data_IF_995262033757
#
_entry.id   IF_995262033757
#
_cell.length_a   1.000
_cell.length_b   1.000
_cell.length_c   1.000
_cell.angle_alpha   90.00
_cell.angle_beta   90.00
_cell.angle_gamma   90.00
#
_symmetry.space_group_name_H-M   'P 1'
#
loop_
_entity.id
_entity.type
_entity.pdbx_description
1 polymer ?
#
# COMPACT_ATOMS: atom_id res chain seq x y z
N UNK A 1 -13.39 12.50 -0.43
CA UNK A 1 -12.48 13.02 -1.34
C UNK A 1 -12.46 12.24 -2.82
N UNK A 2 -13.08 12.47 -3.89
CA UNK A 2 -13.18 11.95 -5.16
C UNK A 2 -11.64 12.82 -6.24
N UNK A 3 -11.06 13.48 -5.35
CA UNK A 3 -9.92 14.41 -6.17
C UNK A 3 -10.31 15.06 -7.99
N UNK A 4 -11.90 15.27 -7.76
CA UNK A 4 -12.27 15.32 -9.10
C UNK A 4 -12.02 14.45 -9.96
N UNK A 5 -11.36 13.52 -9.98
CA UNK A 5 -11.93 12.27 -10.85
C UNK A 5 -13.29 11.47 -10.69
N UNK A 6 -13.40 10.53 -11.89
CA UNK A 6 -14.31 9.58 -12.33
C UNK A 6 -15.22 9.53 -11.17
N UNK A 7 -14.92 9.14 -10.02
CA UNK A 7 -15.76 8.64 -8.73
C UNK A 7 -16.54 9.76 -8.56
N UNK A 8 -16.38 10.53 -8.81
CA UNK A 8 -17.27 12.16 -8.54
C UNK A 8 -18.69 11.98 -8.77
N UNK A 9 -18.88 11.05 -10.03
CA UNK A 9 -19.80 11.13 -10.66
C UNK A 9 -20.92 9.95 -10.12
N UNK A 10 -20.35 9.07 -8.99
CA UNK A 10 -21.14 7.77 -8.50
C UNK A 10 -21.06 7.77 -7.02
N UNK A 11 -20.10 8.42 -6.64
CA UNK A 11 -19.71 8.64 -5.32
C UNK A 11 -21.13 8.91 -4.13
N UNK A 12 -21.63 9.65 -4.37
CA UNK A 12 -22.82 10.54 -4.00
C UNK A 12 -23.96 9.35 -3.59
N UNK A 13 -23.78 8.58 -5.16
CA UNK A 13 -25.33 7.85 -5.31
C UNK A 13 -24.95 6.37 -4.65
N UNK A 14 -23.67 6.10 -3.90
CA UNK A 14 -23.29 5.07 -3.75
C UNK A 14 -23.09 5.21 -2.19
N UNK A 15 -22.90 6.18 -1.83
CA UNK A 15 -22.47 5.64 -0.69
C UNK A 15 -23.47 6.67 0.50
N UNK A 16 -24.75 7.72 -0.15
CA UNK A 16 -25.84 7.98 0.65
C UNK A 16 -27.04 6.79 0.53
N UNK A 17 -26.57 5.60 0.12
CA UNK A 17 -27.33 4.14 1.00
C UNK A 17 -27.09 4.04 2.02
N UNK A 18 -26.28 4.48 2.92
CA UNK A 18 -26.14 4.54 4.36
C UNK A 18 -26.00 5.20 5.02
N UNK A 19 -26.23 4.63 6.30
CA UNK A 19 -26.69 5.87 7.08
C UNK A 19 -25.99 6.58 8.10
N UNK A 20 -25.05 7.03 7.05
CA UNK A 20 -23.72 7.81 7.65
C UNK A 20 -24.30 9.25 7.67
N UNK A 21 -23.44 10.45 8.40
CA UNK A 21 -22.91 11.24 8.26
C UNK A 21 -22.00 11.94 7.10
N UNK A 22 -22.06 12.81 6.20
CA UNK A 22 -21.45 12.36 5.11
C UNK A 22 -20.65 13.69 4.50
N UNK A 23 -19.62 14.76 4.57
CA UNK A 23 -19.31 15.63 3.74
C UNK A 23 -18.21 15.34 2.78
N UNK A 24 -18.67 15.68 1.38
CA UNK A 24 -18.18 15.48 0.30
C UNK A 24 -17.17 17.23 -0.40
N UNK A 25 -15.67 16.95 -0.49
CA UNK A 25 -15.02 17.63 -1.33
C UNK A 25 -14.67 16.99 -2.27
N UNK A 26 -13.98 18.16 -3.43
CA UNK A 26 -13.56 17.80 -4.54
C UNK A 26 -14.85 16.73 -5.37
N UNK A 27 -15.82 16.80 -5.29
CA UNK A 27 -16.74 15.87 -5.56
C UNK A 27 -17.59 15.97 -7.09
N UNK A 28 -16.53 17.16 -8.01
CA UNK A 28 -17.31 17.30 -9.47
C UNK A 28 -16.14 16.56 -10.35
N UNK A 29 -17.08 15.96 -11.22
CA UNK A 29 -15.99 15.52 -12.36
C UNK A 29 -14.96 16.42 -13.09
N UNK A 30 -13.53 16.42 -12.97
CA UNK A 30 -12.98 17.87 -13.76
C UNK A 30 -11.78 16.82 -14.21
N UNK A 31 -11.28 16.57 -15.47
CA UNK A 31 -10.33 15.58 -15.66
C UNK A 31 -8.68 16.76 -15.67
N UNK A 32 -8.94 18.05 -15.25
CA UNK A 32 -8.16 19.24 -15.15
C UNK A 32 -7.55 18.70 -14.05
N UNK A 33 -8.27 18.37 -12.67
CA UNK A 33 -8.23 18.16 -11.15
C UNK A 33 -7.53 19.38 -10.55
N UNK A 34 -8.42 20.38 -10.48
CA UNK A 34 -8.07 21.55 -10.64
C UNK A 34 -7.65 21.97 -8.54
N UNK A 35 -7.85 20.92 -7.85
CA UNK A 35 -7.48 20.99 -6.76
C UNK A 35 -6.77 19.99 -6.34
N UNK A 36 -5.89 19.05 -6.53
CA UNK A 36 -4.72 18.36 -6.52
C UNK A 36 -4.49 17.28 -7.31
N UNK A 37 -3.43 16.88 -7.31
CA UNK A 37 -3.62 15.16 -8.09
C UNK A 37 -4.14 14.23 -7.58
N UNK A 38 -5.10 13.66 -8.57
CA UNK A 38 -5.49 12.66 -7.58
C UNK A 38 -5.19 11.19 -7.38
N UNK A 39 -3.96 11.08 -6.47
CA UNK A 39 -3.34 9.60 -6.49
C UNK A 39 -3.38 10.04 -4.63
N UNK A 40 -4.35 9.15 -3.98
CA UNK A 40 -4.88 8.58 -2.88
C UNK A 40 -3.73 8.23 -1.65
N UNK A 41 -2.34 7.55 -2.45
CA UNK A 41 -0.90 7.27 -2.03
C UNK A 41 -0.30 8.39 -1.65
N UNK A 42 -0.16 9.44 -2.12
CA UNK A 42 0.49 10.77 -2.02
C UNK A 42 -0.02 11.35 -0.96
N UNK A 43 0.68 11.16 0.55
CA UNK A 43 -0.13 11.98 1.73
C UNK A 43 -0.28 13.65 1.24
N UNK A 44 0.94 14.44 0.74
CA UNK A 44 0.50 15.57 0.26
C UNK A 44 -0.21 16.00 -0.65
N UNK A 45 -1.46 14.91 -1.19
CA UNK A 45 -2.37 15.15 -2.08
C UNK A 45 -3.69 14.97 -0.95
N UNK A 46 -3.44 14.33 -0.15
CA UNK A 46 -4.71 14.68 1.09
C UNK A 46 -4.86 15.88 2.00
N UNK A 47 -3.88 17.02 1.75
CA UNK A 47 -3.81 18.24 2.43
C UNK A 47 -5.19 18.84 2.44
N UNK A 48 -6.30 18.57 1.78
CA UNK A 48 -7.44 19.47 1.92
C UNK A 48 -8.44 18.24 2.49
N UNK A 49 -8.55 16.78 2.51
CA UNK A 49 -8.93 15.82 3.22
C UNK A 49 -8.57 16.00 4.79
N UNK A 50 -7.44 15.98 4.94
CA UNK A 50 -6.94 16.21 6.58
C UNK A 50 -7.47 17.45 7.23
N UNK A 51 -7.53 18.65 6.50
CA UNK A 51 -7.74 19.58 7.02
C UNK A 51 -9.58 19.60 7.49
N UNK A 52 -10.45 18.96 6.00
CA UNK A 52 -11.78 18.87 6.07
C UNK A 52 -12.50 18.03 7.33
N UNK A 53 -11.06 16.77 7.54
CA UNK A 53 -11.81 16.22 8.70
C UNK A 53 -11.35 16.44 9.81
N UNK A 54 -10.70 17.47 10.47
CA UNK A 54 -10.45 17.99 11.37
C UNK A 54 -11.54 19.07 11.47
N UNK A 55 -11.91 19.72 10.70
CA UNK A 55 -12.22 21.14 10.38
C UNK A 55 -14.29 20.74 11.16
N UNK A 56 -14.46 19.04 10.48
CA UNK A 56 -16.16 18.73 10.49
C UNK A 56 -15.58 17.48 11.79
N UNK A 57 -14.99 16.96 12.48
CA UNK A 57 -14.67 16.33 13.48
C UNK A 57 -14.94 14.55 12.80
N UNK A 58 -14.65 14.77 11.52
CA UNK A 58 -14.96 13.42 11.06
C UNK A 58 -14.38 11.79 12.00
N UNK A 59 -15.02 10.89 12.29
CA UNK A 59 -14.26 9.75 12.32
C UNK A 59 -13.10 9.60 11.30
N UNK A 60 -13.54 9.48 9.94
CA UNK A 60 -12.34 8.77 9.02
C UNK A 60 -12.54 10.05 7.79
N UNK A 61 -11.30 9.78 6.92
CA UNK A 61 -11.66 10.44 5.81
C UNK A 61 -11.29 9.52 4.93
N UNK A 62 -11.80 9.55 3.50
CA UNK A 62 -11.51 8.65 2.20
C UNK A 62 -11.32 9.50 1.43
N UNK A 63 -10.28 8.89 0.28
CA UNK A 63 -9.81 9.25 -1.08
C UNK A 63 -10.11 8.86 -2.04
N UNK A 64 -10.10 8.92 -3.40
CA UNK A 64 -10.19 8.05 -4.84
C UNK A 64 -8.80 8.59 -5.53
N UNK A 65 -8.43 7.70 -6.39
CA UNK A 65 -7.79 8.21 -7.18
C UNK A 65 -8.63 8.73 -8.80
N UNK A 66 -8.30 8.65 -9.83
CA UNK A 66 -8.72 10.08 -11.05
C UNK A 66 -9.83 8.75 -11.83
N UNK A 67 -9.81 7.45 -11.56
CA UNK A 67 -10.64 5.99 -11.87
C UNK A 67 -11.29 5.52 -10.93
N UNK A 68 -10.68 5.58 -9.65
CA UNK A 68 -11.66 5.66 -8.58
C UNK A 68 -11.22 3.66 -8.47
N UNK A 69 -10.04 2.90 -8.61
CA UNK A 69 -9.65 2.01 -8.09
C UNK A 69 -9.04 1.83 -6.90
N UNK A 70 -8.69 2.57 -6.42
CA UNK A 70 -7.72 2.78 -5.56
C UNK A 70 -7.91 3.63 -4.34
N UNK A 71 -7.72 3.65 -3.20
CA UNK A 71 -8.21 3.71 -1.39
C UNK A 71 -7.27 4.74 -0.52
N UNK A 72 -7.23 5.73 -0.31
CA UNK A 72 -6.91 6.71 0.39
C UNK A 72 -7.46 6.81 1.82
N UNK A 73 -6.45 7.03 3.04
CA UNK A 73 -7.57 6.40 4.33
C UNK A 73 -6.43 7.64 5.26
N UNK A 74 -7.54 8.68 5.56
CA UNK A 74 -6.98 9.34 6.85
C UNK A 74 -7.67 9.21 7.34
N UNK A 75 -7.18 9.28 9.23
CA UNK A 75 -7.70 8.76 10.22
C UNK A 75 -8.58 10.09 10.78
N UNK A 76 -9.38 9.83 12.00
CA UNK A 76 -10.39 11.27 12.73
C UNK A 76 -9.20 12.22 13.46
N UNK A 77 -8.09 12.08 13.46
CA UNK A 77 -7.00 12.56 14.11
C UNK A 77 -6.03 13.29 13.09
N UNK A 78 -6.38 13.17 11.25
CA UNK A 78 -5.95 14.15 10.45
C UNK A 78 -4.80 13.38 10.00
N UNK A 79 -4.34 12.04 10.27
CA UNK A 79 -2.95 11.31 9.92
C UNK A 79 -3.45 10.12 8.86
N UNK A 80 -2.59 10.33 7.54
CA UNK A 80 -2.57 9.28 6.78
C UNK A 80 -2.31 8.31 7.26
N UNK A 81 -2.69 7.16 6.69
CA UNK A 81 -2.25 5.72 7.33
C UNK A 81 -2.35 4.86 5.37
N UNK A 82 -0.79 5.00 5.55
CA UNK A 82 -0.53 3.53 4.26
C UNK A 82 -1.89 2.53 4.06
N UNK A 83 -1.60 1.82 2.70
CA UNK A 83 -2.34 1.29 2.22
C UNK A 83 -1.75 -0.39 2.92
N UNK A 84 -0.61 -0.62 3.21
CA UNK A 84 -0.44 -1.62 3.79
C UNK A 84 -0.91 -2.38 5.10
N UNK A 85 -0.79 -0.52 5.86
CA UNK A 85 -1.92 -0.39 7.15
C UNK A 85 -2.80 -0.56 7.29
N UNK A 86 -3.66 -0.03 6.57
CA UNK A 86 -5.36 -0.24 6.59
C UNK A 86 -5.28 -1.62 5.96
N UNK A 87 -4.60 -2.01 5.24
CA UNK A 87 -4.95 -4.02 4.79
C UNK A 87 -4.90 -4.89 6.29
N UNK A 88 -4.52 -4.22 7.00
CA UNK A 88 -3.92 -4.79 8.21
C UNK A 88 -5.74 -5.01 8.99
N UNK A 89 -6.43 -3.56 9.44
CA UNK A 89 -8.07 -3.88 9.84
C UNK A 89 -8.80 -4.52 8.88
N UNK A 90 -8.53 -4.57 7.51
CA UNK A 90 -9.55 -5.64 6.36
C UNK A 90 -9.00 -7.30 6.84
N UNK A 91 -8.05 -7.15 7.31
CA UNK A 91 -7.25 -9.03 8.01
C UNK A 91 -7.87 -9.07 9.02
N UNK A 92 -7.96 -8.46 9.78
CA UNK A 92 -8.56 -8.61 11.02
C UNK A 92 -9.80 -8.87 11.24
N UNK A 93 -10.28 -8.10 10.37
CA UNK A 93 -11.81 -8.42 10.51
C UNK A 93 -12.26 -9.89 9.59
N UNK A 94 -11.72 -10.24 8.84
CA UNK A 94 -11.76 -11.25 7.45
C UNK A 94 -11.30 -12.52 8.01
N UNK A 95 -10.30 -12.62 8.84
CA UNK A 95 -9.27 -14.07 9.37
C UNK A 95 -9.77 -15.13 9.91
N UNK A 96 -10.99 -14.53 10.55
CA UNK A 96 -11.68 -15.62 11.50
C UNK A 96 -13.34 -16.31 10.47
N UNK A 97 -13.12 -15.26 9.25
CA UNK A 97 -14.68 -15.49 8.63
C UNK A 97 -14.52 -16.28 7.42
N UNK A 98 -13.49 -16.32 6.76
CA UNK A 98 -12.90 -17.36 5.77
C UNK A 98 -11.98 -18.31 5.87
N UNK A 99 -12.49 -19.29 5.26
CA UNK A 99 -11.95 -20.82 5.32
C UNK A 99 -10.21 -20.63 5.09
N UNK A 100 -9.66 -20.18 4.52
CA UNK A 100 -8.47 -19.87 3.52
C UNK A 100 -7.62 -18.73 4.04
N UNK A 101 -6.82 -18.77 5.24
CA UNK A 101 -5.94 -17.55 5.80
C UNK A 101 -4.52 -17.62 5.17
N UNK A 102 -4.88 -17.44 3.74
CA UNK A 102 -3.93 -16.96 2.76
C UNK A 102 -4.09 -15.40 2.87
N UNK A 103 -3.37 -14.30 2.55
CA UNK A 103 -3.57 -12.80 2.42
C UNK A 103 -1.92 -12.42 1.00
N UNK A 104 -2.46 -12.13 0.19
CA UNK A 104 -1.42 -11.41 -0.69
C UNK A 104 -0.77 -9.95 -0.44
N UNK A 105 0.47 -9.62 -0.45
CA UNK A 105 0.73 -8.31 -0.12
C UNK A 105 1.57 -7.84 -1.38
N UNK A 106 2.10 -7.01 -1.89
CA UNK A 106 3.38 -6.59 -2.84
C UNK A 106 4.36 -6.54 -2.67
N UNK A 107 5.63 -6.87 -3.31
CA UNK A 107 7.01 -6.82 -2.46
C UNK A 107 7.33 -5.52 -2.02
N UNK A 108 6.76 -4.51 -2.05
CA UNK A 108 6.84 -3.08 -1.38
C UNK A 108 6.38 -2.85 -0.13
N UNK A 109 4.98 -3.40 0.42
CA UNK A 109 4.56 -3.27 1.20
C UNK A 109 4.90 -3.52 2.73
N UNK A 110 4.80 -3.07 3.97
CA UNK A 110 5.66 -3.03 5.29
C UNK A 110 5.69 -4.48 5.64
N UNK A 111 6.62 -4.78 6.33
CA UNK A 111 6.81 -5.69 7.35
C UNK A 111 5.80 -5.99 8.48
N UNK A 112 5.08 -4.82 8.71
CA UNK A 112 3.82 -4.84 9.70
C UNK A 112 2.62 -5.50 9.06
N UNK A 113 2.30 -5.18 8.21
CA UNK A 113 1.19 -6.15 7.71
C UNK A 113 1.39 -8.09 7.17
N UNK A 114 2.52 -8.22 6.98
CA UNK A 114 3.25 -10.15 7.36
C UNK A 114 3.15 -10.32 8.46
N UNK A 115 3.78 -9.82 9.64
CA UNK A 115 3.79 -9.74 10.92
C UNK A 115 2.49 -9.72 11.44
N UNK A 116 1.74 -8.88 11.19
CA UNK A 116 0.17 -9.27 11.74
C UNK A 116 -0.25 -10.26 11.19
N UNK A 117 -0.47 -10.40 9.84
CA UNK A 117 -1.24 -11.99 9.13
C UNK A 117 -0.52 -12.95 10.07
N UNK A 118 0.74 -13.24 10.11
CA UNK A 118 1.21 -14.18 10.66
C UNK A 118 0.67 -14.39 12.26
N UNK A 119 0.81 -13.11 13.06
CA UNK A 119 0.55 -13.16 14.28
C UNK A 119 -1.05 -13.50 14.38
N UNK A 120 -2.22 -13.31 13.57
CA UNK A 120 -3.22 -13.84 13.45
C UNK A 120 -3.45 -15.61 13.35
N UNK A 121 -2.47 -15.98 12.88
CA UNK A 121 -2.49 -17.70 12.46
C UNK A 121 -2.57 -17.36 10.78
N UNK A 122 -2.38 -16.41 10.00
CA UNK A 122 -2.85 -16.51 8.76
C UNK A 122 -1.26 -16.89 7.70
N UNK A 123 -1.37 -16.72 6.80
CA UNK A 123 -0.47 -16.81 5.89
C UNK A 123 0.06 -15.35 4.70
N UNK A 124 1.42 -14.93 4.73
CA UNK A 124 1.14 -13.79 4.02
C UNK A 124 2.41 -14.32 2.45
N UNK A 125 1.73 -13.98 1.50
CA UNK A 125 2.05 -13.92 0.48
C UNK A 125 2.36 -13.06 -0.34
N UNK A 126 3.98 -12.61 -0.14
CA UNK A 126 4.70 -11.76 -0.76
C UNK A 126 4.91 -11.63 -2.54
N UNK A 127 4.33 -11.08 -3.28
CA UNK A 127 3.89 -11.09 -4.35
C UNK A 127 4.79 -9.45 -5.41
N UNK A 128 4.55 -10.09 -6.72
CA UNK A 128 5.66 -9.35 -7.88
C UNK A 128 4.40 -7.63 -7.43
N UNK A 129 4.75 -6.72 -7.81
CA UNK A 129 4.02 -5.29 -7.68
C UNK A 129 3.37 -5.45 -9.34
N UNK A 130 2.55 -4.85 -9.50
CA UNK A 130 1.42 -4.25 -10.73
C UNK A 130 0.03 -5.02 -10.48
N UNK A 131 -1.17 -3.70 -10.67
CA UNK A 131 -2.13 -4.25 -10.05
C UNK A 131 -3.04 -5.12 -11.39
N UNK A 132 -2.54 -5.50 -12.35
CA UNK A 132 -2.93 -6.71 -13.57
C UNK A 132 -2.22 -8.00 -12.79
N UNK A 133 -1.08 -8.18 -12.50
CA UNK A 133 -0.41 -9.25 -11.53
C UNK A 133 -1.22 -9.47 -10.23
N UNK A 134 -1.47 -8.67 -9.93
CA UNK A 134 -1.37 -9.24 -8.09
C UNK A 134 -3.14 -9.45 -8.02
N UNK A 135 -3.96 -8.76 -9.13
CA UNK A 135 -5.39 -9.30 -9.55
C UNK A 135 -5.49 -10.54 -9.54
N UNK A 136 -4.69 -10.96 -10.79
CA UNK A 136 -4.67 -12.31 -11.59
C UNK A 136 -4.23 -13.35 -10.51
N UNK A 137 -3.17 -13.20 -9.53
CA UNK A 137 -2.83 -14.23 -8.35
C UNK A 137 -4.08 -14.14 -7.40
N UNK A 138 -4.38 -13.24 -6.93
CA UNK A 138 -5.52 -13.10 -5.95
C UNK A 138 -7.02 -14.10 -6.27
N UNK A 139 -7.22 -14.17 -7.53
CA UNK A 139 -7.94 -15.01 -8.36
C UNK A 139 -7.61 -16.74 -8.09
N UNK A 140 -6.40 -16.37 -9.03
CA UNK A 140 -5.90 -17.87 -9.66
C UNK A 140 -5.53 -18.58 -8.21
N UNK A 141 -5.00 -17.93 -7.23
CA UNK A 141 -4.65 -18.93 -6.02
C UNK A 141 -5.83 -18.64 -4.92
N UNK A 142 -6.98 -18.31 -5.40
CA UNK A 142 -8.21 -18.31 -5.02
C UNK A 142 -7.74 -17.62 -2.98
N UNK A 143 -7.65 -16.69 -3.24
CA UNK A 143 -7.18 -15.87 -1.88
C UNK A 143 -8.36 -14.91 -1.70
N UNK A 144 -8.68 -14.49 -0.27
CA UNK A 144 -9.78 -14.11 0.10
C UNK A 144 -9.62 -12.76 0.04
N UNK A 145 -8.20 -12.31 0.30
CA UNK A 145 -7.50 -10.80 0.69
C UNK A 145 -6.14 -11.00 -0.19
N UNK A 146 -5.91 -9.46 -1.36
CA UNK A 146 -4.44 -8.69 -1.09
C UNK A 146 -4.75 -7.48 -1.55
N UNK A 147 -3.67 -6.74 -1.88
CA UNK A 147 -3.01 -5.84 -2.22
C UNK A 147 -1.95 -5.43 -2.37
N UNK A 148 -2.04 -4.04 -2.43
CA UNK A 148 -0.32 -3.14 -3.10
C UNK A 148 -0.16 -2.00 -2.33
N UNK A 149 0.64 -1.58 -1.80
CA UNK A 149 1.42 -0.44 -1.31
C UNK A 149 0.65 0.90 -1.98
N UNK A 150 0.29 0.26 -3.72
CA UNK A 150 -0.30 1.32 -4.28
C UNK A 150 -1.63 1.84 -4.09
N UNK A 151 -1.95 1.14 -3.22
CA UNK A 151 -4.01 1.49 -2.90
C UNK A 151 -4.76 0.85 -3.76
N UNK A 152 -4.33 -0.38 -4.73
CA UNK A 152 -5.02 -1.52 -4.98
C UNK A 152 -5.11 -2.69 -4.19
N UNK A 153 -6.59 -2.38 -3.76
CA UNK A 153 -6.76 -3.78 -3.11
C UNK A 153 -8.04 -4.52 -3.23
N UNK A 154 -8.32 -5.55 -2.91
CA UNK A 154 -9.11 -7.13 -4.16
C UNK A 154 -9.82 -7.40 -2.89
N UNK A 155 -10.86 -7.88 -3.33
CA UNK A 155 -11.57 -8.87 -2.13
C UNK A 155 -12.23 -10.03 -2.97
N UNK A 156 -12.34 -10.85 -2.50
CA UNK A 156 -12.88 -12.22 -2.51
C UNK A 156 -14.04 -13.01 -1.61
N UNK A 157 -13.54 -12.53 -0.64
CA UNK A 157 -14.30 -13.00 0.65
C UNK A 157 -15.96 -12.63 0.09
N UNK A 158 -16.29 -11.32 -0.61
CA UNK A 158 -17.51 -10.92 -0.24
C UNK A 158 -17.88 -10.10 -1.64
N UNK A 159 -16.72 -9.99 -2.64
CA UNK A 159 -16.35 -8.93 -3.76
C UNK A 159 -15.61 -10.39 -5.30
N UNK A 160 -16.33 -9.56 -6.68
CA UNK A 160 -15.89 -10.59 -7.44
C UNK A 160 -14.32 -10.64 -7.29
N UNK A 161 -13.47 -9.72 -6.85
CA UNK A 161 -11.53 -10.28 -6.86
C UNK A 161 -11.12 -9.01 -7.97
N UNK A 162 -12.02 -8.00 -8.37
CA UNK A 162 -11.37 -6.88 -8.98
C UNK A 162 -11.60 -5.48 -7.99
N UNK A 163 -9.89 -4.52 -7.93
CA UNK A 163 -9.89 -3.58 -7.31
C UNK A 163 -11.08 -2.76 -7.43
N UNK A 164 -11.50 -1.88 -6.15
CA UNK A 164 -12.17 -0.46 -5.91
C UNK A 164 -12.27 0.12 -4.93
N UNK A 165 -11.54 1.42 -4.85
CA UNK A 165 -11.27 2.05 -4.29
C UNK A 165 -12.91 2.44 -3.06
N UNK A 166 -13.89 2.47 -3.75
CA UNK A 166 -15.18 2.75 -3.18
C UNK A 166 -15.58 1.86 -2.60
N UNK A 167 -15.69 0.36 -3.15
CA UNK A 167 -15.77 -0.97 -2.33
C UNK A 167 -14.97 -0.85 -1.52
N UNK A 168 -13.58 -0.84 -1.23
CA UNK A 168 -12.75 -0.90 -0.15
C UNK A 168 -12.86 -0.06 1.02
N UNK A 169 -13.46 1.61 0.53
CA UNK A 169 -13.78 2.36 1.22
C UNK A 169 -15.10 2.04 2.32
N UNK A 170 -16.18 0.98 1.44
CA UNK A 170 -17.33 0.80 1.95
C UNK A 170 -16.62 -0.02 3.38
N UNK A 171 -16.19 -0.94 3.21
CA UNK A 171 -15.34 -2.20 3.82
C UNK A 171 -15.13 -1.64 5.41
N UNK A 172 -14.31 -0.79 5.04
CA UNK A 172 -13.32 0.10 6.41
C UNK A 172 -14.32 0.61 6.95
N UNK A 173 -15.04 1.96 6.34
CA UNK A 173 -16.66 1.92 7.21
C UNK A 173 -17.39 1.14 7.77
N UNK A 174 -17.57 -0.02 7.04
CA UNK A 174 -18.44 -1.29 7.83
C UNK A 174 -17.32 -1.54 9.05
N UNK A 175 -16.42 -1.70 8.88
CA UNK A 175 -15.61 -2.00 10.61
C UNK A 175 -15.89 -1.24 11.51
N UNK A 176 -15.55 0.25 11.14
CA UNK A 176 -16.13 1.03 12.25
C UNK A 176 -17.39 1.59 12.51
N UNK A 177 -18.35 0.65 11.88
CA UNK A 177 -19.75 0.45 12.58
C UNK A 177 -19.78 -0.25 13.19
N UNK A 178 -19.29 -1.48 13.46
CA UNK A 178 -19.00 -2.38 14.43
C UNK A 178 -18.53 -2.00 16.12
N UNK A 179 -18.13 -1.17 15.77
CA UNK A 179 -17.05 -0.04 17.03
C UNK A 179 -17.23 0.83 17.65
N UNK A 180 -16.53 1.80 18.40
CA UNK A 180 -16.62 2.44 19.42
C UNK A 180 -14.81 2.62 19.21
N UNK A 181 -14.58 2.06 18.79
CA UNK A 181 -12.67 2.78 18.63
C UNK A 181 -12.44 3.02 17.38
N UNK A 182 -11.58 4.66 17.32
CA UNK A 182 -10.87 5.10 16.24
C UNK A 182 -10.14 3.99 15.40
N UNK A 183 -9.47 4.41 14.24
CA UNK A 183 -8.71 3.66 13.36
C UNK A 183 -7.19 3.40 14.10
N UNK A 184 -6.56 4.53 14.88
CA UNK A 184 -5.61 4.30 15.73
C UNK A 184 -5.67 3.31 17.03
N UNK A 185 -7.29 3.24 17.54
CA UNK A 185 -7.08 2.43 18.51
C UNK A 185 -6.99 1.03 17.98
N UNK A 186 -7.76 0.60 16.81
CA UNK A 186 -7.90 -0.34 15.73
C UNK A 186 -7.14 -1.10 15.54
N UNK A 187 -5.68 -0.51 14.99
CA UNK A 187 -4.02 -0.59 14.76
C UNK A 187 -3.31 -0.69 15.85
N UNK A 188 -3.90 -0.42 17.36
CA UNK A 188 -2.92 -0.74 18.35
C UNK A 188 -2.46 -2.37 18.36
N UNK A 189 -0.61 -2.16 18.93
CA UNK A 189 -0.48 -3.29 18.34
C UNK A 189 0.14 -4.32 17.68
N UNK A 190 -0.11 -3.43 16.39
CA UNK A 190 0.63 -3.51 15.27
C UNK A 190 1.83 -3.16 15.45
N UNK A 191 3.02 -4.11 14.76
CA UNK A 191 4.78 -3.30 14.91
C UNK A 191 4.62 -2.65 13.89
N UNK A 192 5.48 -1.28 14.64
CA UNK A 192 5.81 -0.26 13.52
C UNK A 192 7.24 -0.29 13.25
N UNK A 193 7.39 0.22 12.01
CA UNK A 193 8.92 0.21 11.59
C UNK A 193 9.24 1.58 10.70
N UNK A 194 10.30 2.25 10.60
CA UNK A 194 11.00 3.42 9.79
C UNK A 194 10.79 2.40 8.74
N UNK A 195 10.61 3.13 7.74
CA UNK A 195 10.80 2.93 6.82
C UNK A 195 11.16 4.48 5.72
N UNK A 196 11.87 4.50 4.28
CA UNK A 196 11.94 5.18 3.19
C UNK A 196 10.53 5.29 2.16
N UNK A 197 10.62 6.72 1.75
CA UNK A 197 9.99 6.58 0.42
C UNK A 197 10.85 5.89 -0.76
N UNK A 198 10.17 5.47 -2.14
CA UNK A 198 10.77 4.80 -2.94
C UNK A 198 11.90 5.87 -3.73
N UNK A 199 13.27 5.60 -3.40
CA UNK A 199 14.03 5.81 -3.94
C UNK A 199 14.56 5.61 -5.76
N UNK A 200 14.70 6.69 -6.25
CA UNK A 200 14.84 6.43 -7.72
C UNK A 200 16.16 6.73 -8.36
N UNK A 201 17.10 5.78 -8.88
CA UNK A 201 17.79 6.07 -9.69
C UNK A 201 17.79 5.97 -11.29
N UNK A 202 17.98 6.88 -11.83
CA UNK A 202 18.36 6.59 -12.98
C UNK A 202 19.30 5.68 -13.81
N UNK A 203 18.90 5.18 -14.13
CA UNK A 203 19.40 3.86 -15.20
C UNK A 203 19.02 3.35 -16.41
N UNK A 204 19.23 3.28 -17.56
CA UNK A 204 18.93 2.81 -18.96
C UNK A 204 18.66 1.82 -19.12
N UNK A 205 17.62 1.58 -19.67
CA UNK A 205 16.84 -0.12 -19.85
C UNK A 205 17.61 -1.06 -20.27
N UNK A 206 18.80 -0.42 -21.31
CA UNK A 206 19.39 -1.50 -21.27
C UNK A 206 20.98 -2.29 -20.44
N UNK A 207 20.61 -1.07 -19.44
CA UNK A 207 22.09 -1.65 -18.46
C UNK A 207 21.18 -2.21 -16.82
N UNK A 208 19.84 -1.22 -16.70
CA UNK A 208 19.12 -1.35 -15.51
C UNK A 208 19.02 -3.08 -14.84
N UNK A 209 18.54 -3.95 -15.88
CA UNK A 209 18.12 -5.35 -15.32
C UNK A 209 19.75 -6.15 -15.24
N UNK A 210 20.44 -5.69 -15.70
CA UNK A 210 21.93 -6.14 -15.50
C UNK A 210 22.54 -5.64 -13.74
N UNK A 211 22.46 -4.91 -13.61
CA UNK A 211 22.64 -3.98 -12.15
C UNK A 211 22.05 -4.83 -11.34
N UNK A 212 20.47 -5.18 -11.58
CA UNK A 212 19.68 -6.37 -10.55
C UNK A 212 20.47 -7.22 -10.31
N UNK A 213 20.94 -8.03 -11.61
CA UNK A 213 21.46 -9.35 -11.27
C UNK A 213 22.85 -9.04 -10.62
N UNK A 214 23.31 -7.91 -10.91
CA UNK A 214 24.75 -8.13 -10.04
C UNK A 214 24.43 -7.41 -8.56
N UNK A 215 22.99 -7.01 -7.98
CA UNK A 215 22.89 -6.59 -6.59
C UNK A 215 22.23 -7.74 -6.65
N UNK A 216 21.53 -9.30 -6.96
CA UNK A 216 21.37 -10.64 -6.40
C UNK A 216 22.93 -10.93 -6.17
N UNK A 217 23.86 -11.00 -7.50
CA UNK A 217 25.28 -11.61 -6.94
C UNK A 217 26.04 -11.41 -5.50
N UNK A 218 25.66 -9.91 -4.91
CA UNK A 218 25.83 -9.35 -4.19
C UNK A 218 25.43 -9.94 -3.10
N UNK A 219 24.17 -10.05 -2.86
CA UNK A 219 22.97 -10.58 -1.95
C UNK A 219 23.51 -12.17 -1.60
N UNK A 220 23.76 -12.62 -3.08
CA UNK A 220 24.05 -14.51 -2.30
C UNK A 220 25.78 -14.44 -2.00
N UNK A 221 26.70 -13.50 -2.32
CA UNK A 221 27.54 -13.59 -1.70
C UNK A 221 27.65 -13.14 -0.30
N UNK A 222 26.80 -12.36 0.12
CA UNK A 222 26.90 -11.94 1.84
C UNK A 222 25.96 -13.25 2.58
N UNK A 223 25.08 -14.18 1.58
CA UNK A 223 24.52 -15.00 2.86
C UNK A 223 23.30 -14.53 2.75
N UNK A 224 22.89 -13.64 2.70
CA UNK A 224 21.69 -13.01 2.63
C UNK A 224 19.85 -13.89 1.89
N UNK A 225 19.14 -13.86 3.14
CA UNK A 225 18.18 -14.27 2.40
C UNK A 225 17.51 -13.43 1.44
N UNK A 226 16.95 -13.27 0.73
CA UNK A 226 16.08 -12.98 -0.24
C UNK A 226 14.80 -13.34 -1.01
N UNK A 227 13.95 -12.49 -1.72
CA UNK A 227 12.93 -12.86 -2.39
C UNK A 227 13.26 -12.67 -3.90
N UNK A 228 13.37 -13.41 -5.08
CA UNK A 228 13.75 -12.09 -6.69
C UNK A 228 12.39 -12.33 -7.76
N UNK A 229 11.25 -12.05 -6.81
CA UNK A 229 10.12 -11.94 -7.16
C UNK A 229 9.85 -10.92 -8.07
N UNK A 230 10.00 -9.86 -7.95
CA UNK A 230 10.16 -8.33 -8.62
C UNK A 230 11.65 -7.56 -8.11
N UNK A 231 12.51 -7.98 -9.01
CA UNK A 231 14.05 -7.28 -8.74
C UNK A 231 14.41 -8.45 -7.15
N UNK A 232 15.08 -7.61 -6.05
CA UNK A 232 15.73 -8.54 -5.00
C UNK A 232 15.28 -7.43 -3.86
N UNK A 233 14.72 -8.38 -3.35
CA UNK A 233 13.91 -7.54 -1.32
C UNK A 233 14.80 -8.77 -1.11
N UNK A 234 15.85 -8.32 0.10
CA UNK A 234 16.43 -8.81 0.91
C UNK A 234 15.87 -8.76 2.23
N UNK A 235 15.87 -9.93 2.91
CA UNK A 235 14.72 -10.13 4.05
C UNK A 235 16.41 -10.21 5.61
N UNK A 236 15.66 -9.28 6.26
CA UNK A 236 16.44 -9.50 7.64
C UNK A 236 15.05 -9.78 9.20
N UNK A 237 15.51 -10.16 10.08
CA UNK A 237 14.71 -10.34 11.01
C UNK A 237 14.28 -8.91 11.76
N UNK A 238 15.14 -8.34 11.59
CA UNK A 238 14.61 -6.47 11.55
C UNK A 238 14.42 -5.75 10.65
N UNK A 239 14.08 -5.68 9.58
CA UNK A 239 14.04 -5.24 8.17
C UNK A 239 13.67 -5.48 7.08
N UNK A 240 14.03 -4.98 5.73
CA UNK A 240 14.34 -5.66 4.62
C UNK A 240 14.83 -4.27 3.44
N UNK A 241 15.20 -4.72 2.80
CA UNK A 241 15.90 -3.80 1.59
C UNK A 241 15.60 -4.34 0.46
N UNK A 242 14.49 -3.32 -0.54
CA UNK A 242 14.02 -3.72 -1.93
C UNK A 242 14.96 -2.83 -2.95
N UNK A 243 15.37 -4.01 -4.02
CA UNK A 243 15.82 -2.98 -5.29
C UNK A 243 15.07 -3.50 -6.64
N UNK A 244 14.94 -2.95 -7.10
CA UNK A 244 14.51 -3.21 -8.55
C UNK A 244 14.04 -2.46 -9.78
N UNK A 245 14.24 -2.90 -10.94
CA UNK A 245 14.09 -2.12 -11.99
C UNK A 245 12.30 -1.78 -12.38
N UNK A 246 12.90 -0.53 -13.22
CA UNK A 246 11.15 -0.20 -12.81
C UNK A 246 11.04 -0.63 -13.99
N UNK A 247 9.39 -0.97 -13.93
CA UNK A 247 8.59 -1.33 -15.50
C UNK A 247 8.18 -0.18 -16.18
N UNK A 248 8.09 0.92 -15.67
CA UNK A 248 7.17 2.05 -16.27
C UNK A 248 8.38 3.37 -16.96
N UNK A 249 9.57 3.27 -16.21
CA UNK A 249 10.30 4.24 -16.98
C UNK A 249 11.89 3.79 -16.69
N UNK A 250 12.73 4.47 -17.08
CA UNK A 250 14.29 4.50 -17.34
C UNK A 250 15.25 4.40 -15.52
N UNK A 251 14.72 3.42 -14.55
CA UNK A 251 15.03 4.00 -13.48
C UNK A 251 15.00 2.22 -12.79
N UNK A 252 16.13 2.30 -11.92
CA UNK A 252 16.26 1.35 -11.25
C UNK A 252 15.86 2.27 -9.67
N UNK A 253 15.00 1.14 -8.99
CA UNK A 253 14.35 1.95 -7.61
C UNK A 253 14.55 0.94 -6.64
N UNK A 254 14.76 1.47 -5.39
CA UNK A 254 14.60 0.99 -4.01
C UNK A 254 14.28 1.59 -2.62
N UNK A 255 13.67 1.00 -1.98
CA UNK A 255 13.18 0.68 -0.69
C UNK A 255 13.45 0.36 0.66
N UNK A 256 13.21 0.67 1.89
CA UNK A 256 14.14 0.06 2.80
C UNK A 256 13.10 0.45 3.91
N UNK A 257 13.14 -0.54 4.62
CA UNK A 257 12.39 -0.53 6.23
C UNK A 257 13.07 -1.12 7.01
N UNK A 258 12.60 -0.86 8.40
CA UNK A 258 14.04 -1.32 9.51
C UNK A 258 13.19 -1.32 11.20
N UNK A 259 13.46 -1.81 12.05
CA UNK A 259 13.18 -1.65 13.18
C UNK A 259 13.20 -0.75 13.94
N UNK A 260 14.68 0.00 13.41
CA UNK A 260 15.03 0.94 14.35
C UNK A 260 15.26 2.21 12.94
N UNK A 261 15.51 3.58 13.31
CA UNK A 261 15.86 4.43 12.52
C UNK A 261 17.49 4.14 12.04
N UNK A 262 18.37 3.50 13.21
CA UNK A 262 19.87 3.81 12.64
C UNK A 262 20.02 2.07 11.95
N UNK A 263 19.26 1.28 11.89
CA UNK A 263 18.90 0.11 11.33
C UNK A 263 18.87 0.63 9.76
N UNK A 264 17.98 1.07 9.68
CA UNK A 264 17.16 1.59 8.60
C UNK A 264 18.52 2.54 7.78
N UNK A 265 18.99 3.63 8.32
CA UNK A 265 20.38 4.41 7.87
C UNK A 265 21.07 3.32 7.76
N UNK A 266 21.69 2.37 8.15
CA UNK A 266 22.81 1.16 7.69
C UNK A 266 22.05 0.30 6.26
N UNK A 267 21.06 0.03 6.48
CA UNK A 267 20.61 -0.69 5.39
C UNK A 267 20.41 0.16 3.91
N UNK A 268 20.29 1.43 4.05
CA UNK A 268 19.67 2.67 2.88
C UNK A 268 21.39 2.73 2.09
N UNK A 269 22.46 3.07 3.11
CA UNK A 269 23.76 3.66 2.66
C UNK A 269 24.33 1.57 2.47
N UNK A 270 24.30 0.94 2.92
CA UNK A 270 24.77 -0.24 2.43
C UNK A 270 24.30 -0.26 0.87
N UNK A 271 23.08 -0.32 0.69
CA UNK A 271 22.27 -0.99 -0.65
C UNK A 271 22.81 0.81 -1.79
N UNK A 272 22.46 2.03 -1.28
CA UNK A 272 22.54 2.80 -2.22
C UNK A 272 23.95 2.78 -3.11
N UNK A 273 24.54 2.88 -1.85
CA UNK A 273 26.23 2.80 -2.46
C UNK A 273 26.26 1.57 -2.91
N UNK A 274 25.82 0.45 -3.12
CA UNK A 274 26.18 -0.64 -3.99
C UNK A 274 25.42 0.08 -5.55
N UNK A 275 24.39 0.43 -5.51
CA UNK A 275 23.33 1.28 -6.44
C UNK A 275 24.08 1.72 -7.19
N UNK A 276 25.04 2.85 -7.07
CA UNK A 276 25.43 4.06 -7.52
C UNK A 276 26.97 3.04 -7.58
N UNK A 277 27.62 2.60 -7.30
CA UNK A 277 28.86 1.44 -8.07
C UNK A 277 28.53 1.07 -9.12
N UNK A 278 27.51 0.04 -9.30
CA UNK A 278 26.84 -0.80 -10.15
C UNK A 278 26.28 -0.12 -11.19
N UNK A 279 25.88 0.62 -11.33
CA UNK A 279 24.92 1.67 -11.90
C UNK A 279 26.06 2.77 -12.76
N UNK A 280 27.56 2.99 -12.36
CA UNK A 280 28.90 3.64 -13.58
C UNK A 280 29.09 2.67 -14.32
N UNK A 281 28.97 1.81 -14.25
CA UNK A 281 29.66 0.84 -15.47
C UNK A 281 28.53 0.40 -16.48
#
# INVERSE_FOLDING_TARGET
DPGNGTTAIIVKKIYDLFPMDIVYINDESDGTFPNHHPDPCVEDNLAQLKAKVKEVGADVGVSFDGDGDRLGVVTGKGQFIPTDIYMILIVRDIINKVSKKEFLCDVKCSKSFSDEVEKLGGKCITYRTGNSYTKAAVRDMDLPFGGELSGHVYFRDRWPGFDSGLYAGIRLLEILSYTNKDINQLLAGVNDYYSTEEIKFKSPDTIKFGVIDKVKDYVVSKGYKYLDIDGVKVLFDDGWALVRASNTGPNITARFEAATEERLNELQNEFVNLINELNKE
#
